data_IF_406874735631
#
_entry.id   IF_406874735631
#
_cell.length_a   1.000
_cell.length_b   1.000
_cell.length_c   1.000
_cell.angle_alpha   90.00
_cell.angle_beta   90.00
_cell.angle_gamma   90.00
#
_symmetry.space_group_name_H-M   'P 1'
#
loop_
_entity.id
_entity.type
_entity.pdbx_description
1 polymer ?
#
# COMPACT_ATOMS: atom_id res chain seq x y z
N UNK A 1 8.48 -19.90 -9.08
CA UNK A 1 6.63 -19.61 -8.47
C UNK A 1 6.08 -19.19 -9.69
N UNK A 2 5.05 -19.47 -9.68
CA UNK A 2 4.52 -18.63 -10.84
C UNK A 2 4.06 -17.09 -10.48
N UNK A 3 3.84 -16.21 -11.43
CA UNK A 3 3.62 -14.88 -10.93
C UNK A 3 2.00 -15.26 -11.46
N UNK A 4 0.98 -14.42 -10.75
CA UNK A 4 0.11 -13.73 -10.86
C UNK A 4 0.25 -12.05 -11.36
N UNK A 5 -0.07 -11.89 -12.84
CA UNK A 5 -0.54 -10.90 -13.54
C UNK A 5 -1.73 -10.24 -13.20
N UNK A 6 -2.10 -9.04 -13.05
CA UNK A 6 -3.48 -8.50 -13.37
C UNK A 6 -3.36 -7.22 -13.73
N UNK A 7 -4.23 -6.65 -14.32
CA UNK A 7 -4.43 -5.19 -14.56
C UNK A 7 -5.55 -4.87 -15.00
N UNK A 8 -5.96 -3.81 -14.14
CA UNK A 8 -7.54 -3.02 -14.61
C UNK A 8 -7.50 -1.87 -14.02
N UNK A 9 -8.26 -1.13 -15.05
CA UNK A 9 -9.18 0.37 -15.20
C UNK A 9 -10.07 0.41 -14.27
N UNK A 10 -10.85 -0.42 -12.99
CA UNK A 10 -11.86 0.07 -12.56
C UNK A 10 -11.03 0.28 -10.84
N UNK A 11 -11.57 0.87 -9.90
CA UNK A 11 -10.81 0.17 -8.57
C UNK A 11 -10.92 -0.61 -8.00
N UNK A 12 -12.46 -1.29 -7.91
CA UNK A 12 -13.14 -1.78 -6.85
C UNK A 12 -12.69 -3.09 -7.27
N UNK A 13 -12.21 -3.67 -8.59
CA UNK A 13 -11.71 -4.57 -9.10
C UNK A 13 -10.30 -4.68 -9.04
N UNK A 14 -9.53 -3.99 -8.30
CA UNK A 14 -8.39 -3.77 -8.44
C UNK A 14 -8.05 -4.06 -6.73
N UNK A 15 -8.93 -3.69 -6.13
CA UNK A 15 -9.26 -3.86 -5.09
C UNK A 15 -9.37 -4.91 -4.26
N UNK A 16 -10.17 -5.89 -4.68
CA UNK A 16 -10.81 -6.85 -5.06
C UNK A 16 -9.91 -7.96 -4.96
N UNK A 17 -8.89 -7.42 -6.38
CA UNK A 17 -7.57 -8.81 -6.55
C UNK A 17 -6.95 -9.07 -5.61
N UNK A 18 -6.64 -7.05 -4.57
CA UNK A 18 -5.18 -7.38 -3.97
C UNK A 18 -5.80 -7.95 -2.42
N UNK A 19 -7.25 -8.15 -2.12
CA UNK A 19 -7.74 -8.33 -0.98
C UNK A 19 -8.08 -10.09 -1.02
N UNK A 20 -7.19 -10.61 -2.12
CA UNK A 20 -7.01 -12.20 -2.61
C UNK A 20 -5.47 -12.41 -2.32
N UNK A 21 -4.64 -11.47 -2.55
CA UNK A 21 -3.45 -11.71 -2.06
C UNK A 21 -2.60 -11.19 -0.98
N UNK A 22 -3.04 -10.05 -0.74
CA UNK A 22 -2.38 -9.16 0.63
C UNK A 22 -3.69 -8.91 1.49
N UNK A 23 -3.31 -8.31 2.67
CA UNK A 23 -4.33 -8.14 3.72
C UNK A 23 -5.40 -7.18 3.50
N UNK A 24 -6.33 -7.15 3.93
CA UNK A 24 -7.61 -6.34 3.73
C UNK A 24 -7.01 -4.92 3.74
N UNK A 25 -7.20 -4.07 2.52
CA UNK A 25 -6.42 -2.78 2.27
C UNK A 25 -7.78 -2.17 1.82
N UNK A 26 -7.73 -1.07 2.35
CA UNK A 26 -8.59 0.10 1.45
C UNK A 26 -7.90 0.83 1.03
N UNK A 27 -7.79 0.71 -0.31
CA UNK A 27 -7.12 1.83 -1.38
C UNK A 27 -8.02 2.61 -1.39
N UNK A 28 -7.82 4.33 -1.21
CA UNK A 28 -8.64 5.36 -1.50
C UNK A 28 -7.61 5.76 -2.80
N UNK A 29 -8.26 6.20 -4.02
CA UNK A 29 -7.98 6.91 -5.37
C UNK A 29 -8.06 8.56 -3.92
N UNK A 30 -6.77 9.14 -4.31
CA UNK A 30 -6.50 10.33 -3.99
C UNK A 30 -6.47 11.69 -5.16
N UNK A 31 -6.09 11.25 -6.08
CA UNK A 31 -6.19 12.36 -7.66
C UNK A 31 -6.65 10.85 -8.50
N UNK A 32 -8.07 11.98 -9.11
CA UNK A 32 -9.02 11.75 -10.45
C UNK A 32 -8.33 12.34 -11.34
N UNK A 33 -7.71 13.00 -11.14
CA UNK A 33 -7.09 13.95 -12.16
C UNK A 33 -6.62 12.98 -13.54
N UNK A 34 -6.33 12.19 -13.58
CA UNK A 34 -5.82 10.93 -14.14
C UNK A 34 -7.05 9.80 -14.48
N UNK A 35 -7.46 9.31 -15.11
CA UNK A 35 -8.02 8.04 -15.44
C UNK A 35 -6.85 6.51 -14.45
N UNK A 36 -7.43 6.12 -13.98
CA UNK A 36 -6.70 4.83 -12.93
C UNK A 36 -7.02 3.82 -13.87
N UNK A 37 -5.33 3.05 -13.98
CA UNK A 37 -4.63 2.32 -14.43
C UNK A 37 -4.32 1.36 -13.17
N UNK A 38 -4.35 0.49 -13.34
CA UNK A 38 -3.26 -0.41 -12.24
C UNK A 38 -2.95 -1.68 -12.79
N UNK A 39 -1.50 -2.29 -12.55
CA UNK A 39 -0.99 -3.02 -12.96
C UNK A 39 -0.44 -3.57 -11.75
N UNK A 40 -0.48 -5.19 -11.46
CA UNK A 40 0.38 -6.12 -10.39
C UNK A 40 0.55 -7.21 -11.08
N UNK A 41 1.76 -7.40 -10.44
CA UNK A 41 2.67 -8.67 -10.70
C UNK A 41 3.03 -9.32 -9.39
N UNK A 42 2.68 -10.51 -9.43
CA UNK A 42 2.51 -11.06 -7.87
C UNK A 42 2.63 -12.11 -7.68
N UNK A 43 3.85 -12.32 -7.17
CA UNK A 43 4.29 -14.09 -6.20
C UNK A 43 4.23 -14.45 -5.16
N UNK A 44 2.86 -15.12 -5.51
CA UNK A 44 2.53 -15.78 -3.48
C UNK A 44 3.10 -16.78 -3.17
N UNK A 45 4.12 -16.76 -1.53
CA UNK A 45 4.50 -18.02 -1.07
C UNK A 45 4.20 -17.43 0.85
N UNK A 46 3.98 -19.27 0.66
CA UNK A 46 3.53 -18.90 2.23
C UNK A 46 4.52 -18.59 3.41
N UNK A 47 6.10 -17.97 2.94
CA UNK A 47 6.80 -16.81 3.89
C UNK A 47 6.53 -15.77 3.67
N UNK A 48 6.89 -15.86 2.49
CA UNK A 48 6.92 -13.94 1.59
C UNK A 48 6.02 -13.81 0.57
N UNK A 49 4.97 -12.92 0.74
CA UNK A 49 4.64 -12.78 -0.68
C UNK A 49 5.28 -10.96 -1.26
N UNK A 50 5.75 -11.58 -2.59
CA UNK A 50 6.41 -10.40 -3.09
C UNK A 50 5.75 -9.84 -4.62
N UNK A 51 5.04 -8.73 -5.01
CA UNK A 51 4.82 -8.05 -5.94
C UNK A 51 5.45 -6.69 -6.13
N UNK A 52 5.11 -6.61 -7.47
CA UNK A 52 5.26 -5.49 -8.02
C UNK A 52 4.16 -4.58 -8.22
N UNK A 53 3.88 -3.58 -7.88
CA UNK A 53 2.57 -2.89 -7.86
C UNK A 53 2.56 -1.26 -8.29
N UNK A 54 1.58 -1.17 -9.36
CA UNK A 54 1.76 0.11 -9.98
C UNK A 54 0.22 0.83 -10.10
N UNK A 55 -0.18 1.93 -9.68
CA UNK A 55 -1.83 2.47 -9.49
C UNK A 55 -1.73 3.37 -10.49
N UNK A 56 -0.38 4.14 -11.23
CA UNK A 56 -1.16 5.45 -12.49
C UNK A 56 -1.29 6.62 -11.73
N UNK A 57 -1.78 6.69 -10.69
CA UNK A 57 -1.97 8.14 -9.76
C UNK A 57 -2.14 7.76 -8.69
N UNK A 58 -1.91 9.13 -7.99
CA UNK A 58 -1.42 9.03 -6.38
C UNK A 58 -2.61 8.00 -5.70
N UNK A 59 -2.62 7.37 -4.47
CA UNK A 59 -3.49 6.46 -3.75
C UNK A 59 -2.92 6.59 -2.39
N UNK A 60 -4.17 6.33 -1.62
CA UNK A 60 -3.66 6.64 0.01
C UNK A 60 -4.08 4.72 0.52
N UNK A 61 -3.47 4.20 0.78
CA UNK A 61 -3.58 2.60 1.00
C UNK A 61 -3.61 2.40 3.00
N UNK A 62 -5.03 1.87 3.50
CA UNK A 62 -4.62 1.98 5.06
C UNK A 62 -4.45 -0.04 4.95
N UNK A 63 -4.17 0.00 5.75
CA UNK A 63 -3.59 -1.33 6.73
C UNK A 63 -3.95 -1.40 7.81
N UNK A 64 -5.20 -2.94 8.14
CA UNK A 64 -5.79 -2.98 9.63
C UNK A 64 -3.81 -3.51 10.11
N UNK A 65 -4.16 -4.41 11.22
CA UNK A 65 -3.17 -5.33 11.52
C UNK A 65 -2.16 -6.34 10.64
N UNK A 66 -1.18 -6.17 10.39
CA UNK A 66 -0.52 -6.44 9.40
C UNK A 66 -0.50 -8.14 9.70
N UNK A 67 0.09 -8.32 11.38
CA UNK A 67 0.15 -9.94 11.20
C UNK A 67 1.95 -10.04 10.93
N UNK A 68 2.80 -9.82 9.76
CA UNK A 68 3.84 -9.65 9.46
C UNK A 68 4.26 -8.32 9.21
N UNK A 69 6.02 -8.38 9.15
CA UNK A 69 6.71 -7.58 8.61
C UNK A 69 6.30 -6.97 6.83
N UNK A 70 6.16 -5.98 6.24
CA UNK A 70 5.80 -5.66 4.96
C UNK A 70 7.09 -4.29 4.68
N UNK A 71 6.90 -4.57 3.62
CA UNK A 71 8.77 -3.85 3.44
C UNK A 71 8.22 -3.25 1.57
N UNK A 72 7.87 -1.60 1.75
CA UNK A 72 7.44 -1.36 0.53
C UNK A 72 8.77 -0.91 -0.17
N UNK A 73 9.22 -0.61 -1.23
CA UNK A 73 10.50 -0.88 -2.22
C UNK A 73 10.25 0.30 -3.33
N UNK A 74 9.65 1.98 -2.65
CA UNK A 74 9.45 2.88 -4.48
C UNK A 74 10.27 2.72 -5.62
N UNK A 75 9.67 2.21 -6.55
CA UNK A 75 10.29 2.26 -8.08
C UNK A 75 10.41 3.32 -8.56
N UNK A 76 9.34 4.49 -8.16
CA UNK A 76 8.56 6.02 -8.62
C UNK A 76 7.74 6.16 -7.67
N UNK A 77 7.87 7.80 -7.45
CA UNK A 77 7.28 8.54 -6.44
C UNK A 77 7.92 8.35 -5.24
N UNK A 78 7.11 8.58 -4.63
CA UNK A 78 7.46 8.68 -2.83
C UNK A 78 6.14 7.96 -1.99
N UNK A 79 6.58 7.17 -0.91
CA UNK A 79 5.67 6.61 0.17
C UNK A 79 5.50 7.70 1.30
N UNK A 80 4.36 7.89 1.84
CA UNK A 80 4.44 9.10 2.83
C UNK A 80 3.32 7.60 3.81
N UNK A 81 3.86 7.34 5.21
CA UNK A 81 3.44 6.53 6.21
C UNK A 81 2.89 6.84 7.43
N UNK A 82 1.99 6.57 8.41
CA UNK A 82 2.92 6.38 9.48
C UNK A 82 1.99 4.85 10.54
N UNK A 83 3.10 4.57 11.54
CA UNK A 83 2.60 3.49 11.76
C UNK A 83 2.44 3.59 13.43
N UNK A 84 1.05 3.69 14.15
CA UNK A 84 0.71 3.70 15.47
C UNK A 84 0.88 5.17 15.49
N UNK A 85 1.86 5.87 16.82
CA UNK A 85 1.28 7.15 17.30
C UNK A 85 2.31 8.10 16.76
N UNK A 86 3.01 6.95 15.61
CA UNK A 86 4.64 8.13 15.24
C UNK A 86 4.54 9.17 14.69
N UNK A 87 5.55 9.74 14.33
CA UNK A 87 5.79 10.62 13.43
C UNK A 87 5.52 10.12 11.62
N UNK A 88 4.67 11.09 10.55
CA UNK A 88 4.76 10.36 9.43
C UNK A 88 6.41 10.18 8.89
N UNK A 89 6.75 8.99 8.21
CA UNK A 89 7.91 8.54 7.63
C UNK A 89 7.65 8.33 6.03
N UNK A 90 8.69 8.76 5.12
CA UNK A 90 8.86 9.28 3.52
C UNK A 90 9.50 8.13 3.66
N UNK A 91 9.48 7.69 2.16
CA UNK A 91 10.21 6.55 1.44
C UNK A 91 10.54 6.99 -0.05
N UNK A 92 11.24 7.44 -0.49
CA UNK A 92 12.02 7.82 -1.73
C UNK A 92 12.37 6.32 -2.61
N UNK A 93 12.60 6.63 -4.06
CA UNK A 93 13.46 5.35 -4.78
C UNK A 93 14.90 5.01 -4.32
N UNK A 94 15.00 5.93 -2.77
CA UNK A 94 16.67 5.63 -2.88
C UNK A 94 16.41 4.70 -1.29
N UNK A 95 15.05 4.72 -0.38
CA UNK A 95 15.21 4.66 0.86
C UNK A 95 13.80 3.74 0.66
N UNK A 96 13.45 1.66 1.49
CA UNK A 96 12.45 1.43 2.23
C UNK A 96 11.64 1.90 2.66
N UNK A 97 10.58 1.62 2.80
CA UNK A 97 9.49 1.59 4.40
C UNK A 97 9.64 0.23 4.48
N UNK A 98 9.31 0.05 5.63
CA UNK A 98 9.28 -0.92 6.68
C UNK A 98 8.30 -1.00 7.80
N UNK A 99 7.39 -1.07 7.54
CA UNK A 99 6.27 -1.24 8.55
C UNK A 99 6.37 -2.77 9.50
N UNK A 100 5.84 -2.63 10.46
CA UNK A 100 6.09 -3.51 12.06
C UNK A 100 5.29 -4.69 11.79
N UNK A 101 5.00 -6.22 12.49
CA UNK A 101 3.78 -6.78 12.09
C UNK A 101 2.77 -6.30 13.06
N UNK A 102 2.93 -5.12 14.60
CA UNK A 102 2.42 -4.54 14.82
C UNK A 102 2.19 -3.24 15.22
N UNK A 103 1.00 -2.68 15.29
CA UNK A 103 0.30 -1.26 15.06
C UNK A 103 -0.44 -0.76 13.69
N UNK A 104 -1.71 -0.21 13.80
CA UNK A 104 -1.89 0.37 12.82
C UNK A 104 -1.50 1.29 12.30
N UNK A 105 -1.41 1.08 10.51
CA UNK A 105 -0.52 1.71 9.79
C UNK A 105 -1.62 2.52 8.61
N UNK A 106 -1.42 3.96 8.57
CA UNK A 106 -2.23 4.56 7.78
C UNK A 106 -1.27 5.23 6.64
N UNK A 107 -1.32 5.57 5.44
CA UNK A 107 -0.61 6.22 4.86
C UNK A 107 -0.80 7.67 4.43
N UNK A 108 -0.59 8.45 4.21
CA UNK A 108 -1.38 9.87 3.70
C UNK A 108 0.08 10.81 3.02
N UNK A 109 -0.38 11.50 1.92
CA UNK A 109 -0.02 12.53 2.03
C UNK A 109 -0.61 13.99 2.49
N UNK A 110 0.56 13.99 2.93
CA UNK A 110 0.22 15.43 3.99
C UNK A 110 -1.01 16.33 4.89
N UNK A 111 -0.32 16.58 6.25
CA UNK A 111 -1.17 16.78 7.60
C UNK A 111 -1.81 16.55 7.83
N UNK A 112 -1.68 16.67 9.61
CA UNK A 112 -2.34 15.96 10.26
C UNK A 112 -3.52 16.45 11.07
N UNK A 113 -4.24 15.70 11.54
CA UNK A 113 -5.05 16.02 13.04
C UNK A 113 -6.58 14.62 13.27
N UNK A 114 -6.54 14.33 14.56
CA UNK A 114 -7.75 13.01 14.75
C UNK A 114 -6.68 12.12 15.44
N UNK A 115 -6.67 11.51 16.53
CA UNK A 115 -7.25 12.04 17.74
C UNK A 115 -6.89 10.53 18.91
N UNK A 116 -6.04 10.46 19.49
CA UNK A 116 -5.85 8.95 20.04
C UNK A 116 -6.46 9.35 21.78
N UNK A 117 -7.52 8.48 21.58
CA UNK A 117 -7.92 8.18 23.02
C UNK A 117 -7.43 6.87 23.74
N UNK A 118 -7.28 6.78 25.15
CA UNK A 118 -6.31 5.77 25.56
C UNK A 118 -6.74 4.55 26.04
#
# INVERSE_FOLDING_TARGET
MPTVTYASGDVDEARAFLGEYYYSNFVDVLSWKRSWQSRFDIVPSDTVTLGDLQFGTDVKIRFGELGSYHVNLPVAGSLTWRQGCGAPLRATTATAAVFQPVGDTTWRDGTAAAGCWP
#
